data_IF_391049410672
#
_entry.id   IF_391049410672
#
_cell.length_a   1.000
_cell.length_b   1.000
_cell.length_c   1.000
_cell.angle_alpha   90.00
_cell.angle_beta   90.00
_cell.angle_gamma   90.00
#
_symmetry.space_group_name_H-M   'P 1'
#
loop_
_entity.id
_entity.type
_entity.pdbx_description
1 polymer ?
#
# COMPACT_ATOMS: atom_id res chain seq x y z
N UNK A 1 11.83 -33.68 18.17
CA UNK A 1 10.67 -32.81 18.57
C UNK A 1 9.67 -32.24 17.31
N UNK A 2 8.38 -32.78 17.18
CA UNK A 2 7.76 -31.61 16.11
C UNK A 2 7.88 -30.00 16.57
N UNK A 3 8.33 -29.36 15.18
CA UNK A 3 8.21 -27.93 15.73
C UNK A 3 6.68 -27.66 15.71
N UNK A 4 6.54 -27.36 16.71
CA UNK A 4 5.24 -27.09 17.21
C UNK A 4 4.28 -25.46 16.85
N UNK A 5 3.06 -25.53 16.46
CA UNK A 5 2.54 -24.10 16.24
C UNK A 5 3.08 -23.17 16.86
N UNK A 6 3.05 -23.05 18.53
CA UNK A 6 3.67 -22.42 19.28
C UNK A 6 4.81 -21.81 19.41
N UNK A 7 6.07 -22.52 18.43
CA UNK A 7 7.63 -22.05 18.42
C UNK A 7 7.48 -21.08 16.76
N UNK A 8 6.48 -21.37 15.91
CA UNK A 8 6.07 -20.89 14.52
C UNK A 8 5.78 -19.70 15.10
N UNK A 9 4.72 -19.81 15.88
CA UNK A 9 3.69 -17.98 16.45
C UNK A 9 4.58 -17.28 17.38
N UNK A 10 5.61 -17.99 17.76
CA UNK A 10 6.72 -17.31 18.94
C UNK A 10 7.57 -16.32 17.82
N UNK A 11 7.91 -16.62 16.88
CA UNK A 11 9.41 -16.45 16.10
C UNK A 11 8.21 -15.29 15.20
N UNK A 12 7.20 -15.71 14.41
CA UNK A 12 6.37 -14.51 13.83
C UNK A 12 5.79 -13.75 14.89
N UNK A 13 5.44 -13.72 16.01
CA UNK A 13 4.89 -12.89 16.60
C UNK A 13 5.76 -11.33 16.97
N UNK A 14 6.85 -11.85 16.82
CA UNK A 14 7.52 -10.49 17.10
C UNK A 14 7.84 -9.85 15.92
N UNK A 15 8.00 -10.45 14.93
CA UNK A 15 8.17 -9.69 13.36
C UNK A 15 6.42 -8.58 12.94
N UNK A 16 5.30 -9.63 13.46
CA UNK A 16 4.24 -9.07 13.57
C UNK A 16 4.32 -7.88 13.74
N UNK A 17 4.31 -7.78 15.40
CA UNK A 17 4.02 -7.04 16.59
C UNK A 17 4.68 -5.52 15.79
N UNK A 18 6.48 -5.88 15.35
CA UNK A 18 7.04 -4.50 14.97
C UNK A 18 6.50 -3.97 13.90
N UNK A 19 6.10 -4.92 12.96
CA UNK A 19 5.15 -4.43 11.56
C UNK A 19 3.92 -3.67 11.99
N UNK A 20 3.53 -3.96 12.76
CA UNK A 20 2.23 -3.45 13.25
C UNK A 20 2.69 -1.87 14.28
N UNK A 21 3.45 -1.96 14.56
CA UNK A 21 4.15 -0.77 15.58
C UNK A 21 4.42 0.23 14.36
N UNK A 22 5.52 0.10 13.80
CA UNK A 22 6.04 0.62 12.78
C UNK A 22 4.68 1.30 11.98
N UNK A 23 4.33 0.41 11.37
CA UNK A 23 2.80 0.83 10.30
C UNK A 23 1.74 2.17 11.00
N UNK A 24 1.67 1.91 12.28
CA UNK A 24 0.66 2.69 13.49
C UNK A 24 1.47 4.06 13.23
N UNK A 25 3.21 3.78 13.54
CA UNK A 25 3.45 5.18 13.73
C UNK A 25 3.84 5.54 12.75
N UNK A 26 3.94 5.63 11.08
CA UNK A 26 4.11 5.99 10.02
C UNK A 26 2.44 6.75 9.56
N UNK A 27 1.44 6.03 10.25
CA UNK A 27 -0.25 6.72 9.78
C UNK A 27 -0.35 7.87 11.39
N UNK A 28 0.03 7.56 12.48
CA UNK A 28 0.05 8.62 13.78
C UNK A 28 0.98 9.94 13.05
N UNK A 29 2.19 9.62 12.55
CA UNK A 29 2.99 10.63 12.35
C UNK A 29 2.56 11.57 10.98
N UNK A 30 1.93 11.49 10.45
CA UNK A 30 1.52 12.03 9.05
C UNK A 30 2.57 11.86 7.85
N UNK A 31 3.49 10.79 8.19
CA UNK A 31 4.60 10.45 7.12
C UNK A 31 4.29 9.62 6.13
N UNK A 32 3.15 8.77 6.17
CA UNK A 32 2.41 8.06 4.90
C UNK A 32 2.09 9.14 4.16
N UNK A 33 1.15 10.56 4.68
CA UNK A 33 0.30 11.58 3.80
C UNK A 33 1.45 12.62 3.03
N UNK A 34 2.32 12.63 3.83
CA UNK A 34 3.64 13.39 3.37
C UNK A 34 4.00 12.98 2.29
N UNK A 35 4.71 11.55 1.88
CA UNK A 35 5.14 10.83 0.84
C UNK A 35 4.45 10.76 -0.06
N UNK A 36 3.07 10.84 0.18
CA UNK A 36 1.71 10.13 -1.10
C UNK A 36 1.73 12.29 -1.92
N UNK A 37 1.85 12.87 -0.87
CA UNK A 37 1.95 14.61 -1.54
C UNK A 37 2.93 14.70 -2.09
N UNK A 38 3.93 14.12 -1.43
CA UNK A 38 5.53 15.16 -2.30
C UNK A 38 5.85 14.02 -3.47
N UNK A 39 5.04 12.94 -3.38
CA UNK A 39 5.24 11.69 -4.47
C UNK A 39 4.50 12.34 -6.00
N UNK A 40 3.26 12.96 -5.68
CA UNK A 40 2.29 13.68 -6.40
C UNK A 40 2.68 15.14 -7.04
N UNK A 41 3.53 15.65 -5.54
CA UNK A 41 4.14 17.06 -6.62
C UNK A 41 5.00 17.10 -7.57
N UNK A 42 5.74 16.27 -7.30
CA UNK A 42 7.40 15.71 -8.21
C UNK A 42 6.96 15.10 -9.28
N UNK A 43 6.14 14.00 -9.49
CA UNK A 43 5.87 13.46 -10.87
C UNK A 43 4.90 14.43 -11.46
N UNK A 44 4.01 15.23 -10.75
CA UNK A 44 2.89 15.53 -11.31
C UNK A 44 1.98 15.13 -12.12
N UNK A 45 0.64 15.79 -12.79
CA UNK A 45 -0.52 15.14 -12.93
C UNK A 45 0.03 14.17 -14.51
N UNK A 46 1.00 14.24 -15.24
CA UNK A 46 1.03 13.02 -16.37
C UNK A 46 1.52 11.65 -15.96
N UNK A 47 2.26 11.48 -14.68
CA UNK A 47 2.22 10.45 -13.99
C UNK A 47 1.48 10.12 -12.95
N UNK A 48 0.30 10.87 -12.70
CA UNK A 48 -0.48 10.71 -11.43
C UNK A 48 -1.07 8.99 -11.42
N UNK A 49 -1.37 8.28 -12.07
CA UNK A 49 -2.03 6.89 -11.99
C UNK A 49 -0.16 5.90 -11.41
N UNK A 50 1.01 6.41 -12.44
CA UNK A 50 2.12 5.59 -11.35
C UNK A 50 2.42 6.34 -10.23
N UNK A 51 2.25 7.54 -9.84
CA UNK A 51 1.91 7.53 -8.17
C UNK A 51 1.23 7.11 -7.03
N UNK A 52 0.20 6.70 -7.51
CA UNK A 52 -0.86 5.92 -6.89
C UNK A 52 -0.32 4.65 -6.97
N UNK A 53 0.03 4.14 -8.30
CA UNK A 53 0.94 2.65 -7.96
C UNK A 53 1.78 2.42 -6.73
N UNK A 54 2.47 3.69 -6.61
CA UNK A 54 4.00 3.82 -5.59
C UNK A 54 3.40 3.92 -4.50
N UNK A 55 2.94 4.45 -4.29
CA UNK A 55 2.01 4.86 -2.82
C UNK A 55 1.31 3.34 -2.13
N UNK A 56 0.83 2.85 -3.49
CA UNK A 56 -0.31 1.66 -3.05
C UNK A 56 0.83 0.79 -2.56
N UNK A 57 1.91 0.51 -3.51
CA UNK A 57 2.92 -0.55 -3.08
C UNK A 57 3.67 -0.14 -1.93
N UNK A 58 3.91 0.96 -1.61
CA UNK A 58 4.15 1.47 -0.04
C UNK A 58 3.51 1.37 1.14
N UNK A 59 2.31 1.41 0.96
CA UNK A 59 1.90 0.82 1.82
C UNK A 59 1.10 -0.26 2.32
N UNK A 60 0.85 -0.89 1.17
CA UNK A 60 0.75 -2.41 1.15
C UNK A 60 2.33 -3.36 1.73
N UNK A 61 3.43 -2.70 1.67
CA UNK A 61 4.76 -3.23 2.28
C UNK A 61 4.47 -2.98 3.89
N UNK A 62 4.09 -1.60 3.91
CA UNK A 62 3.96 -1.10 5.56
C UNK A 62 2.99 -1.20 6.26
N UNK A 63 1.98 -1.20 5.90
CA UNK A 63 0.78 -1.25 6.66
C UNK A 63 0.29 -2.84 6.55
N UNK A 64 -0.84 -2.60 7.96
CA UNK A 64 -2.34 -3.43 7.16
C UNK A 64 -2.81 -3.42 6.24
N UNK A 65 -3.55 -4.46 5.23
CA UNK A 65 -4.25 -3.92 4.16
C UNK A 65 -5.50 -2.94 5.10
N UNK A 66 -6.20 -3.62 5.51
CA UNK A 66 -7.24 -2.86 6.27
C UNK A 66 -6.63 -1.13 6.39
N UNK A 67 -5.87 -0.91 6.82
CA UNK A 67 -5.72 0.21 7.21
C UNK A 67 -5.03 0.80 5.75
N UNK A 68 -4.07 0.35 5.30
CA UNK A 68 -3.55 0.73 3.56
C UNK A 68 -4.67 1.35 2.58
N UNK A 69 -6.12 0.31 2.97
CA UNK A 69 -6.91 0.67 2.22
C UNK A 69 -7.97 2.38 2.90
N UNK A 70 -8.22 2.07 3.74
CA UNK A 70 -8.52 3.24 4.44
C UNK A 70 -8.48 4.31 4.75
N UNK A 71 -6.81 4.51 4.25
CA UNK A 71 -6.35 5.59 4.15
C UNK A 71 -5.92 5.78 2.73
N UNK A 72 -6.04 4.96 1.88
CA UNK A 72 -5.61 5.14 -0.01
C UNK A 72 -7.19 5.44 -0.48
N UNK A 73 -8.07 5.39 -0.08
CA UNK A 73 -9.08 5.92 -0.21
C UNK A 73 -9.68 6.95 -0.46
N UNK A 74 -9.67 8.25 0.67
CA UNK A 74 -9.96 9.68 1.10
C UNK A 74 -8.62 10.21 0.08
N UNK A 75 -7.18 9.51 0.25
CA UNK A 75 -6.17 10.27 -0.80
C UNK A 75 -6.07 10.29 -2.48
N UNK A 76 -6.93 8.84 -2.79
CA UNK A 76 -7.31 9.07 -3.84
C UNK A 76 -8.27 9.89 -4.83
N UNK A 77 -9.29 9.89 -3.80
CA UNK A 77 -10.92 10.84 -3.90
C UNK A 77 -10.20 11.94 -4.30
N UNK A 78 -9.09 12.66 -3.01
CA UNK A 78 -8.71 14.12 -3.36
C UNK A 78 -7.94 14.22 -5.01
N UNK A 79 -7.18 13.28 -4.77
CA UNK A 79 -5.89 13.62 -6.08
C UNK A 79 -6.84 13.17 -7.57
N UNK A 80 -7.45 12.40 -7.05
CA UNK A 80 -8.24 12.63 -8.73
C UNK A 80 -9.60 13.37 -8.91
N UNK A 81 -9.82 14.44 -7.76
CA UNK A 81 -10.28 15.97 -7.82
C UNK A 81 -9.51 16.63 -8.46
N UNK A 82 -8.30 16.72 -7.77
CA UNK A 82 -7.31 18.02 -8.42
C UNK A 82 -6.99 17.35 -9.96
N UNK A 83 -6.71 16.02 -10.23
CA UNK A 83 -6.55 15.88 -11.27
C UNK A 83 -7.80 15.86 -12.32
N UNK A 84 -9.07 16.28 -12.24
CA UNK A 84 -9.86 16.05 -12.70
C UNK A 84 -10.15 14.79 -13.97
N UNK A 85 -10.23 13.40 -13.07
CA UNK A 85 -10.23 12.18 -13.57
C UNK A 85 -11.05 11.41 -12.89
N UNK A 86 -11.66 10.14 -13.33
CA UNK A 86 -12.46 9.61 -12.51
C UNK A 86 -12.04 8.90 -11.21
N UNK A 87 -12.15 8.68 -10.01
CA UNK A 87 -11.48 8.41 -8.84
C UNK A 87 -11.40 6.82 -8.92
N UNK A 88 -12.37 6.17 -9.93
CA UNK A 88 -11.91 4.60 -9.87
C UNK A 88 -11.03 4.42 -11.11
N UNK A 89 -10.48 5.12 -11.90
CA UNK A 89 -9.14 4.97 -12.89
C UNK A 89 -7.62 5.36 -12.25
N UNK A 90 -7.90 5.77 -10.77
CA UNK A 90 -6.81 6.17 -9.53
C UNK A 90 -6.70 4.55 -8.74
N UNK A 91 -8.06 4.29 -8.32
CA UNK A 91 -8.70 3.47 -7.54
C UNK A 91 -8.50 2.14 -7.49
N UNK A 92 -7.99 1.58 -8.51
CA UNK A 92 -8.28 0.19 -8.71
C UNK A 92 -6.78 -0.26 -9.16
N UNK A 93 -5.63 0.78 -9.46
CA UNK A 93 -4.27 0.56 -9.61
C UNK A 93 -3.68 0.96 -8.23
N UNK A 94 -4.44 1.53 -7.43
CA UNK A 94 -3.62 1.71 -5.97
C UNK A 94 -3.85 0.62 -5.55
N UNK A 95 -5.64 -0.22 -5.50
CA UNK A 95 -5.88 -0.86 -4.39
C UNK A 95 -4.93 -2.26 -5.14
N UNK A 96 -5.00 -2.41 -6.46
CA UNK A 96 -4.18 -3.67 -6.77
C UNK A 96 -2.50 -3.82 -6.13
N UNK A 97 -2.14 -2.89 -6.43
CA UNK A 97 -0.97 -2.24 -5.84
C UNK A 97 -0.67 -2.69 -4.74
N UNK A 98 -1.71 -2.25 -3.08
CA UNK A 98 -1.39 -2.58 -2.27
C UNK A 98 -1.80 -3.96 -1.91
N UNK A 99 -2.79 -4.37 -2.24
CA UNK A 99 -3.29 -6.16 -2.36
C UNK A 99 -1.84 -6.68 -2.50
N UNK A 100 -1.34 -6.66 -3.79
CA UNK A 100 0.04 -7.31 -4.77
C UNK A 100 0.95 -7.71 -3.81
N UNK A 101 1.18 -6.17 -2.98
CA UNK A 101 2.18 -6.13 -2.22
C UNK A 101 1.90 -6.42 -0.60
N UNK A 102 0.63 -6.36 -0.02
CA UNK A 102 0.49 -7.15 0.99
C UNK A 102 0.59 -8.67 0.98
N UNK A 103 0.44 -9.36 -0.08
CA UNK A 103 0.31 -10.62 -0.36
C UNK A 103 1.59 -11.28 -0.34
N UNK A 104 2.15 -10.63 -1.29
CA UNK A 104 3.35 -11.42 -1.77
C UNK A 104 4.46 -11.36 -0.90
N UNK A 105 4.96 -10.35 0.10
CA UNK A 105 5.64 -10.26 0.36
C UNK A 105 5.81 -10.19 2.21
N UNK A 106 6.70 -10.96 2.78
CA UNK A 106 6.92 -11.11 4.08
C UNK A 106 6.92 -9.25 4.64
N UNK A 107 7.09 -9.08 5.73
CA UNK A 107 7.21 -9.55 7.05
C UNK A 107 5.43 -10.18 6.97
N UNK A 108 4.73 -10.21 6.34
CA UNK A 108 2.78 -10.59 6.75
C UNK A 108 3.12 -11.78 7.36
N UNK A 109 1.96 -12.23 7.56
CA UNK A 109 1.64 -12.97 8.91
C UNK A 109 1.92 -14.80 7.31
N UNK A 110 0.97 -14.81 6.21
CA UNK A 110 0.40 -15.56 5.77
C UNK A 110 2.19 -15.72 4.48
N UNK A 111 2.71 -14.58 4.15
CA UNK A 111 4.29 -14.95 3.12
C UNK A 111 5.03 -15.69 4.37
N UNK A 112 5.53 -15.33 5.32
CA UNK A 112 6.06 -15.41 6.07
C UNK A 112 5.89 -16.92 6.46
N UNK A 113 4.30 -17.56 6.86
CA UNK A 113 4.18 -18.53 7.02
C UNK A 113 4.13 -19.89 5.99
N UNK A 114 4.51 -19.21 4.91
CA UNK A 114 4.72 -20.40 3.74
C UNK A 114 6.13 -19.95 3.53
N UNK A 115 6.99 -19.01 3.50
CA UNK A 115 8.54 -19.14 3.37
C UNK A 115 9.14 -20.06 4.73
N UNK A 116 8.51 -20.29 6.12
CA UNK A 116 8.58 -21.17 6.92
C UNK A 116 8.63 -22.38 6.41
N UNK A 117 7.38 -22.60 6.14
CA UNK A 117 5.99 -24.19 5.44
C UNK A 117 7.25 -24.69 4.50
N UNK A 118 8.01 -24.12 3.60
CA UNK A 118 8.61 -24.22 2.00
C UNK A 118 9.83 -24.20 2.39
N UNK A 119 10.75 -23.99 3.54
CA UNK A 119 12.26 -23.68 3.95
C UNK A 119 12.67 -22.62 2.66
N UNK A 120 11.92 -21.70 2.28
CA UNK A 120 12.23 -21.02 1.27
C UNK A 120 13.50 -19.82 1.84
N UNK A 121 13.96 -19.26 0.92
CA UNK A 121 15.18 -18.97 1.22
C UNK A 121 14.35 -17.01 0.31
N UNK A 122 14.35 -16.41 2.20
CA UNK A 122 13.78 -14.86 2.29
C UNK A 122 14.27 -13.95 1.10
N UNK A 123 15.28 -13.49 1.06
CA UNK A 123 16.07 -13.00 -0.16
C UNK A 123 15.53 -13.06 -1.61
N UNK A 124 15.34 -14.54 -1.80
CA UNK A 124 14.84 -14.83 -3.05
C UNK A 124 13.59 -14.84 -3.39
N UNK A 125 12.65 -14.61 -2.58
CA UNK A 125 11.00 -14.47 -1.68
C UNK A 125 10.96 -13.30 -2.49
N UNK A 126 11.60 -12.36 -1.50
CA UNK A 126 11.63 -10.82 -2.15
C UNK A 126 11.98 -10.38 -3.93
N UNK A 127 12.92 -11.26 -4.46
CA UNK A 127 13.21 -11.49 -5.75
C UNK A 127 11.89 -11.73 -6.86
N UNK A 128 11.83 -12.65 -6.47
CA UNK A 128 10.38 -13.41 -6.78
C UNK A 128 8.98 -12.31 -6.99
N UNK A 129 9.36 -12.14 -5.84
CA UNK A 129 7.65 -11.27 -5.24
C UNK A 129 8.08 -9.97 -6.19
N UNK A 130 9.01 -9.16 -6.10
CA UNK A 130 9.27 -8.06 -7.60
C UNK A 130 9.05 -8.73 -8.82
N UNK A 131 9.75 -9.40 -9.19
CA UNK A 131 8.99 -10.21 -10.51
C UNK A 131 7.62 -10.40 -11.06
N UNK A 132 6.84 -11.18 -9.85
CA UNK A 132 5.46 -11.19 -10.08
C UNK A 132 4.44 -9.77 -9.40
N UNK A 133 4.99 -8.83 -8.96
CA UNK A 133 4.21 -8.26 -8.53
C UNK A 133 4.06 -7.15 -10.03
N UNK A 134 5.85 -6.95 -10.73
CA UNK A 134 5.19 -6.11 -11.49
C UNK A 134 4.11 -6.40 -12.77
N UNK A 135 3.68 -7.82 -13.39
CA UNK A 135 2.92 -7.96 -14.25
C UNK A 135 1.82 -8.15 -13.39
N UNK A 136 1.92 -8.66 -12.02
CA UNK A 136 0.21 -8.58 -11.40
C UNK A 136 0.06 -6.93 -11.26
N UNK A 137 0.51 -5.64 -11.13
CA UNK A 137 0.04 -4.69 -10.93
C UNK A 137 -0.06 -3.70 -12.20
N UNK A 138 0.42 -4.34 -13.20
CA UNK A 138 0.01 -4.07 -14.67
C UNK A 138 -1.38 -4.68 -15.39
N UNK A 139 -1.14 -5.92 -14.92
CA UNK A 139 -2.11 -6.59 -15.18
C UNK A 139 -3.58 -6.08 -14.56
N UNK A 140 -3.63 -6.24 -13.73
CA UNK A 140 -4.70 -6.15 -12.54
C UNK A 140 -5.17 -4.27 -12.46
N UNK A 141 -4.06 -3.45 -12.45
CA UNK A 141 -4.25 -2.20 -12.23
C UNK A 141 -4.22 -0.92 -13.12
N UNK A 142 -3.80 -1.59 -14.56
CA UNK A 142 -3.97 -0.81 -15.87
C UNK A 142 -4.50 -1.49 -16.64
N UNK A 143 -4.21 -2.66 -16.96
CA UNK A 143 -5.09 -3.34 -18.16
C UNK A 143 -6.33 -3.52 -17.90
N UNK A 144 -6.70 -4.22 -16.76
CA UNK A 144 -8.43 -4.32 -16.15
C UNK A 144 -9.56 -3.52 -16.48
N UNK A 145 -8.77 -1.84 -15.84
CA UNK A 145 -9.73 -1.12 -15.77
C UNK A 145 -10.21 -0.49 -17.06
N UNK A 146 -9.10 -0.59 -18.58
CA UNK A 146 -9.56 -0.47 -19.84
C UNK A 146 -10.91 -1.47 -20.09
N UNK A 147 -10.92 -2.96 -19.61
CA UNK A 147 -11.91 -3.75 -20.14
C UNK A 147 -13.46 -3.69 -18.78
N UNK A 148 -13.18 -2.82 -17.94
CA UNK A 148 -14.08 -2.55 -16.90
C UNK A 148 -15.42 -1.40 -17.82
N UNK A 149 -15.52 -0.93 -18.86
CA UNK A 149 -16.19 -0.05 -19.42
C UNK A 149 -15.96 1.34 -18.39
N UNK A 150 -17.41 2.07 -17.99
CA UNK A 150 -17.09 3.18 -17.80
C UNK A 150 -17.06 3.42 -16.15
N UNK A 151 -16.22 3.87 -15.94
CA UNK A 151 -15.53 4.33 -14.99
C UNK A 151 -16.23 6.05 -13.75
N UNK A 152 -17.02 6.30 -15.08
CA UNK A 152 -17.41 7.72 -14.31
C UNK A 152 -18.26 7.13 -13.45
N UNK A 153 -17.90 7.26 -12.24
CA UNK A 153 -19.36 6.94 -10.86
C UNK A 153 -18.85 7.95 -10.04
N UNK A 154 -19.95 8.44 -9.76
CA UNK A 154 -19.97 9.21 -8.33
C UNK A 154 -19.04 8.67 -7.05
N UNK A 155 -18.56 9.52 -6.90
CA UNK A 155 -17.67 8.96 -5.48
C UNK A 155 -18.37 9.07 -4.16
N UNK A 156 -18.22 7.54 -3.94
CA UNK A 156 -18.93 7.44 -2.36
C UNK A 156 -19.00 8.48 -1.74
N UNK A 157 -20.11 8.79 -0.03
CA UNK A 157 -20.31 9.83 0.46
C UNK A 157 -19.24 9.29 1.81
N UNK A 158 -19.13 8.12 2.12
CA UNK A 158 -18.68 7.05 3.17
C UNK A 158 -17.14 7.37 2.80
N UNK A 159 -15.87 7.32 1.56
CA UNK A 159 -15.14 7.24 1.26
C UNK A 159 -14.37 8.50 1.51
N UNK A 160 -15.33 9.83 1.58
CA UNK A 160 -14.62 11.06 1.67
C UNK A 160 -14.12 10.94 2.94
N UNK A 161 -13.15 11.26 3.22
CA UNK A 161 -12.53 11.27 4.85
C UNK A 161 -13.26 12.35 5.56
N UNK A 162 -13.57 11.99 6.46
CA UNK A 162 -14.57 12.69 7.78
C UNK A 162 -13.68 13.87 8.45
N UNK A 163 -12.84 13.89 8.35
CA UNK A 163 -11.75 15.14 8.64
C UNK A 163 -10.71 14.91 7.85
N UNK A 164 -10.62 16.37 7.21
CA UNK A 164 -9.23 16.66 6.30
C UNK A 164 -7.52 16.78 7.31
N UNK A 165 -6.59 15.67 6.74
CA UNK A 165 -5.69 15.46 7.11
C UNK A 165 -5.13 16.72 7.43
N UNK A 166 -4.61 17.76 8.44
CA UNK A 166 -3.89 19.24 8.30
C UNK A 166 -2.57 18.75 7.70
N UNK A 167 -2.85 19.53 6.37
CA UNK A 167 -1.50 19.59 5.75
C UNK A 167 -0.26 20.51 6.62
N UNK A 168 -0.42 21.24 7.45
CA UNK A 168 0.25 22.50 8.02
C UNK A 168 0.93 21.38 8.90
N UNK A 169 0.66 20.33 9.89
CA UNK A 169 1.63 19.85 10.65
C UNK A 169 1.75 18.93 10.31
N UNK A 170 2.43 18.30 8.82
CA UNK A 170 3.02 16.70 8.34
C UNK A 170 4.67 17.04 8.79
N UNK A 171 4.68 16.19 8.60
CA UNK A 171 6.73 16.28 8.81
C UNK A 171 7.34 16.53 8.05
N UNK A 172 8.38 17.27 7.60
CA UNK A 172 8.73 16.83 6.36
C UNK A 172 9.42 15.85 5.36
N UNK A 173 9.15 15.82 4.28
CA UNK A 173 9.56 14.64 3.02
C UNK A 173 11.05 13.68 3.91
N UNK A 174 11.76 14.58 4.10
CA UNK A 174 12.85 13.72 4.64
C UNK A 174 12.94 12.83 5.95
N UNK A 175 12.15 13.50 7.11
CA UNK A 175 11.52 13.40 7.91
C UNK A 175 11.28 11.32 8.09
N UNK A 176 10.17 12.33 6.94
CA UNK A 176 8.88 10.98 6.63
C UNK A 176 9.41 9.93 6.41
N UNK A 177 10.64 10.09 5.43
CA UNK A 177 11.39 8.57 5.05
C UNK A 177 11.79 7.98 5.87
N UNK A 178 12.70 8.55 7.21
CA UNK A 178 13.04 8.23 8.09
C UNK A 178 12.21 7.51 9.13
N UNK A 179 10.93 8.24 9.19
CA UNK A 179 9.69 7.24 9.84
C UNK A 179 10.04 5.76 9.57
N UNK A 180 10.41 4.62 10.35
CA UNK A 180 10.19 3.64 9.40
C UNK A 180 8.72 2.99 9.33
#
# INVERSE_FOLDING_TARGET
>A
MKAGFGNTLGELAIIVVFGAVIGKLMVDSGAAHQIAHTLLARLGLRYVQLSVIIIGLIFGLAMFYEVAFIMLAPLVIVIAAEAKIPFLKLAIPAVAAATTAHSLFPPQPGPVALVNAYGADMGMVYIYGVLVTIPSVICAGLILPKFLGNLERPTPSFLKADQPVDMNNLPSFGVSILVP
#
